data_IF_610732142711
#
_entry.id   IF_610732142711
#
_cell.length_a   1.000
_cell.length_b   1.000
_cell.length_c   1.000
_cell.angle_alpha   90.00
_cell.angle_beta   90.00
_cell.angle_gamma   90.00
#
_symmetry.space_group_name_H-M   'P 1'
#
loop_
_entity.id
_entity.type
_entity.pdbx_description
1 polymer ?
#
# COMPACT_ATOMS: atom_id res chain seq x y z
N UNK A 1 -1.31 -33.87 0.35
CA UNK A 1 -0.73 -32.84 1.30
C UNK A 1 0.73 -33.80 1.83
N UNK A 2 0.43 -34.56 2.54
CA UNK A 2 1.80 -35.99 2.56
C UNK A 2 1.97 -36.90 2.17
N UNK A 3 3.00 -37.34 1.33
CA UNK A 3 3.15 -38.51 0.67
C UNK A 3 3.57 -39.19 1.96
N UNK A 4 4.25 -40.83 1.61
CA UNK A 4 4.60 -41.90 2.25
C UNK A 4 5.66 -41.37 2.90
N UNK A 5 6.62 -40.49 2.43
CA UNK A 5 7.34 -39.83 3.17
C UNK A 5 7.70 -39.85 4.66
N UNK A 6 6.66 -39.32 5.30
CA UNK A 6 6.60 -39.00 6.60
C UNK A 6 6.15 -40.22 7.18
N UNK A 7 5.72 -41.05 6.20
CA UNK A 7 6.04 -42.57 7.21
C UNK A 7 7.00 -43.57 7.40
N UNK A 8 8.28 -43.27 6.40
CA UNK A 8 9.07 -44.24 6.23
C UNK A 8 10.52 -43.81 6.89
N UNK A 9 11.06 -42.56 7.06
CA UNK A 9 11.68 -41.55 6.89
C UNK A 9 11.56 -40.67 8.43
N UNK A 10 10.76 -40.42 8.90
CA UNK A 10 10.45 -39.75 9.88
C UNK A 10 11.38 -40.56 11.42
N UNK A 11 12.12 -39.91 12.63
CA UNK A 11 11.97 -40.19 13.43
C UNK A 11 10.96 -40.50 14.64
N UNK A 12 10.86 -41.77 15.15
CA UNK A 12 10.05 -42.19 16.39
C UNK A 12 10.05 -41.56 17.59
N UNK A 13 11.33 -40.78 17.94
CA UNK A 13 11.54 -39.55 18.87
C UNK A 13 12.68 -38.95 18.57
N UNK A 14 12.76 -37.44 19.52
CA UNK A 14 13.76 -36.63 19.23
C UNK A 14 14.94 -37.05 19.29
N UNK A 15 15.50 -37.91 20.16
CA UNK A 15 16.82 -38.46 19.86
C UNK A 15 17.32 -39.29 18.42
N UNK A 16 16.20 -39.45 17.98
CA UNK A 16 16.58 -40.20 16.38
C UNK A 16 16.60 -38.89 15.23
N UNK A 17 16.37 -37.92 15.46
CA UNK A 17 16.13 -36.69 14.39
C UNK A 17 17.75 -36.83 13.93
N UNK A 18 18.82 -36.79 14.70
CA UNK A 18 20.65 -36.59 13.96
C UNK A 18 20.71 -38.08 12.75
N UNK A 19 20.21 -39.01 13.54
CA UNK A 19 20.52 -40.51 12.64
C UNK A 19 19.80 -40.75 11.26
N UNK A 20 18.32 -40.28 11.44
CA UNK A 20 17.50 -39.97 10.49
C UNK A 20 17.81 -39.35 9.07
N UNK A 21 18.58 -37.88 9.52
CA UNK A 21 19.20 -36.90 9.10
C UNK A 21 20.36 -36.87 8.23
N UNK A 22 20.94 -38.03 8.94
CA UNK A 22 22.26 -38.75 8.18
C UNK A 22 22.54 -39.99 7.51
N UNK A 23 20.98 -40.82 7.28
CA UNK A 23 20.82 -41.99 7.16
C UNK A 23 20.88 -41.99 5.50
N UNK A 24 22.11 -42.60 4.52
CA UNK A 24 22.47 -42.35 3.17
C UNK A 24 21.66 -43.88 2.51
N UNK A 25 21.32 -44.95 3.39
CA UNK A 25 20.72 -45.68 2.50
C UNK A 25 19.25 -44.84 1.32
N UNK A 26 19.42 -45.65 0.35
CA UNK A 26 18.26 -45.87 -0.39
C UNK A 26 16.49 -46.15 -0.11
N UNK A 27 16.02 -45.31 -0.24
CA UNK A 27 14.58 -45.86 -0.02
C UNK A 27 14.43 -46.46 -0.85
N UNK A 28 13.05 -47.43 -0.23
CA UNK A 28 12.18 -48.54 -1.19
C UNK A 28 11.95 -48.41 -2.37
N UNK A 29 11.59 -48.72 -3.30
CA UNK A 29 11.21 -48.47 -4.82
C UNK A 29 9.70 -48.18 -4.97
N UNK A 30 8.66 -48.25 -3.37
CA UNK A 30 7.84 -47.45 -3.11
C UNK A 30 7.40 -46.17 -2.70
N UNK A 31 8.62 -45.67 -2.65
CA UNK A 31 8.47 -44.53 -1.48
C UNK A 31 8.42 -43.29 -3.10
N UNK A 32 7.42 -42.65 -3.29
CA UNK A 32 7.16 -41.60 -4.24
C UNK A 32 8.54 -40.16 -4.18
N UNK A 33 9.07 -40.12 -5.83
CA UNK A 33 10.36 -39.31 -5.86
C UNK A 33 9.91 -38.23 -6.93
N UNK A 34 8.88 -37.94 -7.02
CA UNK A 34 8.37 -36.80 -8.14
C UNK A 34 9.14 -35.93 -8.34
N UNK A 35 9.83 -34.89 -7.66
CA UNK A 35 10.67 -33.82 -7.89
C UNK A 35 12.40 -34.35 -8.12
N UNK A 36 12.72 -36.20 -7.88
CA UNK A 36 13.80 -36.33 -8.12
C UNK A 36 15.18 -36.18 -6.51
N UNK A 37 14.35 -35.26 -5.72
CA UNK A 37 15.03 -35.39 -4.19
C UNK A 37 14.39 -36.19 -3.15
N UNK A 38 14.64 -37.06 -3.12
CA UNK A 38 13.96 -38.61 -2.41
C UNK A 38 15.10 -39.50 -2.64
N UNK A 39 16.43 -39.35 -2.88
CA UNK A 39 17.09 -40.41 -3.23
C UNK A 39 17.66 -41.49 -2.05
N UNK A 40 18.00 -40.19 -1.38
CA UNK A 40 18.16 -41.60 0.12
C UNK A 40 16.86 -40.80 1.72
N UNK A 41 16.93 -42.05 2.73
CA UNK A 41 16.44 -41.65 3.62
C UNK A 41 16.35 -40.61 4.12
N UNK A 42 17.25 -40.03 3.91
CA UNK A 42 17.78 -38.52 5.31
C UNK A 42 16.92 -37.49 3.86
N UNK A 43 17.44 -37.44 2.43
CA UNK A 43 16.47 -36.16 1.78
C UNK A 43 15.28 -36.43 1.65
N UNK A 44 14.42 -37.88 1.85
CA UNK A 44 13.02 -38.19 2.09
C UNK A 44 12.95 -37.66 3.23
N UNK A 45 13.24 -38.09 4.65
CA UNK A 45 12.91 -37.46 5.92
C UNK A 45 12.99 -35.86 5.91
N UNK A 46 14.10 -34.87 5.22
CA UNK A 46 14.21 -33.53 5.25
C UNK A 46 12.69 -32.93 3.85
N UNK A 47 12.85 -33.73 2.97
CA UNK A 47 11.26 -33.56 2.40
C UNK A 47 10.08 -33.86 2.72
N UNK A 48 10.13 -34.62 3.84
CA UNK A 48 8.90 -35.17 4.68
C UNK A 48 8.67 -34.05 5.54
N UNK A 49 9.79 -33.59 7.13
CA UNK A 49 9.43 -32.50 7.85
C UNK A 49 9.04 -31.21 6.79
N UNK A 50 9.81 -30.66 6.08
CA UNK A 50 10.10 -29.45 5.56
C UNK A 50 8.57 -29.30 4.72
N UNK A 51 7.95 -30.57 4.18
CA UNK A 51 6.69 -30.02 3.78
C UNK A 51 5.94 -30.32 4.69
N UNK A 52 5.78 -30.89 5.75
CA UNK A 52 4.96 -30.98 6.69
C UNK A 52 4.70 -29.65 7.32
N UNK A 53 5.89 -28.55 7.46
CA UNK A 53 6.26 -27.23 8.09
C UNK A 53 6.09 -26.18 6.83
N UNK A 54 5.85 -26.49 5.71
CA UNK A 54 5.33 -25.72 4.46
C UNK A 54 3.63 -25.51 4.52
N UNK A 55 2.95 -26.93 4.52
CA UNK A 55 2.07 -26.87 5.24
C UNK A 55 1.17 -26.27 6.57
N UNK A 56 1.71 -26.28 7.57
CA UNK A 56 1.48 -25.33 8.22
C UNK A 56 1.81 -24.13 8.58
N UNK A 57 2.88 -23.49 7.31
CA UNK A 57 2.85 -22.38 7.34
C UNK A 57 1.74 -21.27 6.48
N UNK A 58 1.30 -22.63 5.59
CA UNK A 58 -0.24 -21.92 4.86
C UNK A 58 -1.55 -22.21 5.62
N UNK A 59 -1.86 -22.98 6.74
CA UNK A 59 -2.54 -22.90 8.02
C UNK A 59 -2.41 -21.85 8.40
N UNK A 60 -1.50 -21.18 8.77
CA UNK A 60 -1.34 -19.76 9.24
C UNK A 60 -1.12 -18.64 8.79
N UNK A 61 -1.74 -19.13 7.19
CA UNK A 61 -1.91 -17.80 5.99
C UNK A 61 -0.62 -17.35 5.64
N UNK A 62 0.40 -18.30 5.64
CA UNK A 62 1.68 -17.65 4.93
C UNK A 62 1.72 -18.12 3.10
N UNK A 63 2.14 -17.15 2.50
CA UNK A 63 1.79 -17.66 1.24
C UNK A 63 3.25 -18.18 0.82
N UNK A 64 3.37 -18.37 -0.74
CA UNK A 64 4.53 -18.75 -0.97
C UNK A 64 5.42 -17.58 -1.28
N UNK A 65 6.48 -17.47 0.05
CA UNK A 65 7.12 -16.21 0.61
C UNK A 65 8.63 -16.60 -0.09
N UNK A 66 9.41 -16.94 1.04
CA UNK A 66 11.03 -17.19 0.89
C UNK A 66 11.08 -18.88 1.71
N UNK A 67 12.35 -19.50 1.93
CA UNK A 67 12.53 -20.30 2.61
C UNK A 67 11.39 -21.62 2.60
N UNK A 68 11.67 -21.88 3.58
CA UNK A 68 10.37 -23.13 3.55
C UNK A 68 8.92 -22.80 2.77
N UNK A 69 8.08 -22.21 2.55
CA UNK A 69 7.19 -21.62 1.66
C UNK A 69 7.45 -21.95 0.17
N UNK A 70 8.98 -22.18 -0.18
CA UNK A 70 9.19 -22.02 -1.54
C UNK A 70 10.20 -22.97 -1.18
N UNK A 71 10.30 -24.65 -1.12
CA UNK A 71 11.18 -25.41 -0.79
C UNK A 71 12.67 -25.61 -0.54
N UNK A 72 12.62 -24.26 0.54
CA UNK A 72 14.15 -24.24 1.23
C UNK A 72 14.26 -24.96 2.24
N UNK A 73 13.87 -26.35 2.29
CA UNK A 73 13.84 -27.32 3.25
C UNK A 73 14.58 -28.47 2.77
N UNK A 74 14.66 -28.58 1.67
CA UNK A 74 14.85 -29.86 0.55
C UNK A 74 16.37 -30.28 0.91
N UNK A 75 17.00 -29.14 0.73
CA UNK A 75 18.73 -29.57 1.13
C UNK A 75 18.83 -29.00 2.04
N UNK A 76 18.44 -27.79 2.98
CA UNK A 76 18.97 -27.29 4.16
C UNK A 76 18.83 -27.44 5.48
N UNK A 77 17.26 -27.97 5.17
CA UNK A 77 16.45 -28.78 6.86
C UNK A 77 17.49 -29.79 7.75
N UNK A 78 18.35 -30.18 7.05
CA UNK A 78 19.34 -30.82 8.02
C UNK A 78 20.75 -29.93 9.09
N UNK A 79 20.68 -28.81 8.09
CA UNK A 79 21.30 -27.67 9.08
C UNK A 79 20.50 -27.06 10.20
N UNK A 80 19.67 -27.65 10.97
CA UNK A 80 19.12 -26.99 11.75
C UNK A 80 19.38 -28.03 13.11
N UNK A 81 19.66 -29.25 12.95
CA UNK A 81 20.33 -30.29 13.99
C UNK A 81 21.18 -31.16 13.94
N UNK A 82 21.98 -30.49 12.60
CA UNK A 82 23.68 -30.69 12.05
C UNK A 82 24.62 -29.88 12.02
N UNK A 83 26.22 -29.97 13.02
CA UNK A 83 27.13 -29.73 12.54
C UNK A 83 27.73 -30.16 11.52
N UNK A 84 27.39 -31.48 10.68
CA UNK A 84 27.91 -31.42 9.04
C UNK A 84 26.62 -32.43 8.55
N UNK A 85 26.37 -31.90 7.19
CA UNK A 85 24.88 -32.77 6.48
C UNK A 85 25.65 -34.09 5.99
N UNK A 86 24.89 -34.73 5.74
CA UNK A 86 25.75 -36.15 5.02
C UNK A 86 25.60 -35.69 3.25
N UNK A 87 25.90 -36.72 2.65
CA UNK A 87 26.54 -36.26 0.92
C UNK A 87 24.80 -36.63 0.55
N UNK A 88 23.91 -35.40 -0.33
CA UNK A 88 23.19 -35.48 -1.44
C UNK A 88 23.12 -35.93 -2.70
N UNK A 89 22.91 -37.22 -2.69
CA UNK A 89 22.42 -37.84 -4.45
C UNK A 89 21.62 -37.27 -4.96
N UNK A 90 21.03 -36.91 -4.63
CA UNK A 90 19.97 -35.66 -5.63
C UNK A 90 20.48 -34.27 -6.32
N UNK A 91 21.63 -34.17 -5.49
CA UNK A 91 22.44 -32.62 -5.85
C UNK A 91 23.57 -32.85 -6.35
N UNK A 92 24.31 -34.44 -5.95
CA UNK A 92 25.71 -34.71 -6.45
C UNK A 92 27.05 -33.89 -5.41
N UNK A 93 26.32 -33.90 -4.13
CA UNK A 93 26.72 -32.83 -3.69
C UNK A 93 27.44 -33.43 -2.23
N UNK A 94 29.12 -33.09 -1.61
CA UNK A 94 29.56 -33.37 -0.38
C UNK A 94 28.84 -32.77 0.34
N UNK A 95 28.68 -33.09 1.90
CA UNK A 95 28.11 -32.76 3.14
C UNK A 95 28.70 -31.53 3.40
N UNK A 96 28.07 -30.39 3.88
CA UNK A 96 28.72 -29.06 4.76
C UNK A 96 28.55 -28.89 5.72
N UNK A 97 30.07 -28.77 6.31
CA UNK A 97 29.99 -28.03 7.63
C UNK A 97 29.31 -27.18 7.92
N UNK A 98 28.32 -27.22 8.79
CA UNK A 98 27.05 -26.18 9.27
C UNK A 98 27.86 -25.19 10.38
N UNK A 99 28.07 -23.73 10.39
CA UNK A 99 28.51 -23.18 11.30
C UNK A 99 27.51 -22.22 11.04
N UNK A 100 27.42 -21.52 12.47
CA UNK A 100 25.90 -20.76 12.95
C UNK A 100 26.26 -19.00 12.11
N UNK A 101 25.37 -18.84 11.74
CA UNK A 101 26.27 -17.43 10.61
C UNK A 101 26.88 -17.29 9.72
N UNK A 102 26.91 -18.41 9.23
CA UNK A 102 28.23 -18.51 8.52
C UNK A 102 27.55 -19.43 6.82
N UNK A 103 27.18 -20.57 7.37
CA UNK A 103 26.35 -21.50 6.15
C UNK A 103 24.96 -20.98 6.61
N UNK A 104 24.56 -20.74 4.80
CA UNK A 104 23.31 -20.37 4.75
C UNK A 104 22.15 -21.61 4.64
N UNK A 105 21.60 -21.14 5.26
CA UNK A 105 19.68 -21.81 5.42
C UNK A 105 18.74 -20.99 5.44
N UNK A 106 18.08 -21.91 4.33
CA UNK A 106 16.79 -21.34 4.26
C UNK A 106 15.42 -22.49 4.19
N UNK A 107 15.82 -23.42 5.29
CA UNK A 107 15.43 -24.03 5.78
C UNK A 107 14.19 -23.24 7.12
N UNK A 108 14.06 -21.98 6.92
CA UNK A 108 13.54 -21.31 7.98
C UNK A 108 11.85 -20.48 7.29
N UNK A 109 11.08 -19.70 8.06
CA UNK A 109 10.13 -19.27 7.36
C UNK A 109 10.31 -17.51 7.19
N UNK A 110 9.70 -16.69 6.22
CA UNK A 110 10.14 -15.61 6.24
C UNK A 110 9.63 -14.89 7.28
N UNK A 111 10.74 -14.28 7.30
CA UNK A 111 10.67 -13.30 9.05
C UNK A 111 9.51 -12.66 9.00
N UNK A 112 8.52 -12.07 7.95
CA UNK A 112 7.16 -11.60 7.55
C UNK A 112 5.89 -12.41 8.10
N UNK A 113 6.47 -13.85 7.70
CA UNK A 113 4.99 -14.93 7.88
C UNK A 113 5.68 -15.41 9.27
N UNK A 114 6.27 -15.46 10.12
CA UNK A 114 6.86 -15.78 11.00
C UNK A 114 6.52 -14.71 12.45
N UNK A 115 6.38 -13.36 11.91
CA UNK A 115 5.89 -12.45 12.23
C UNK A 115 4.33 -12.11 12.50
N UNK A 116 3.41 -12.39 11.47
CA UNK A 116 2.44 -13.06 11.09
C UNK A 116 1.87 -14.20 12.23
N UNK A 117 2.59 -14.91 12.11
CA UNK A 117 2.12 -15.95 13.25
C UNK A 117 2.24 -15.66 14.31
N UNK A 118 2.99 -14.81 15.04
CA UNK A 118 2.62 -14.58 16.33
C UNK A 118 1.69 -13.84 16.53
N UNK A 119 0.77 -13.34 15.73
CA UNK A 119 -0.51 -12.86 16.01
C UNK A 119 -1.74 -13.74 16.32
N UNK A 120 -1.68 -14.92 16.06
CA UNK A 120 -2.09 -15.66 16.24
C UNK A 120 -2.14 -16.98 17.68
N UNK A 121 -3.41 -16.55 18.44
CA UNK A 121 -3.35 -17.17 19.65
C UNK A 121 -2.80 -18.23 20.07
N UNK A 122 -2.26 -19.58 18.95
CA UNK A 122 -1.28 -20.56 19.01
C UNK A 122 0.25 -20.33 19.18
N UNK A 123 0.31 -19.03 19.11
CA UNK A 123 2.08 -18.89 19.12
C UNK A 123 2.32 -17.50 20.20
N UNK A 124 1.30 -17.40 21.51
CA UNK A 124 1.22 -16.30 22.37
C UNK A 124 1.57 -17.00 23.85
N UNK A 125 2.34 -16.29 24.24
CA UNK A 125 3.76 -16.94 25.91
C UNK A 125 2.79 -15.86 26.74
N UNK A 126 2.58 -15.83 27.71
CA UNK A 126 2.53 -15.27 29.05
C UNK A 126 2.93 -14.14 29.06
N UNK A 127 2.53 -12.95 29.06
CA UNK A 127 2.85 -11.47 28.50
C UNK A 127 3.44 -10.86 27.12
N UNK A 128 2.77 -11.36 25.92
CA UNK A 128 2.83 -11.04 25.13
C UNK A 128 1.49 -10.14 25.04
N UNK A 129 1.61 -8.86 24.02
CA UNK A 129 1.09 -7.98 23.89
C UNK A 129 -0.23 -7.84 22.83
N UNK A 130 -1.41 -7.63 22.95
CA UNK A 130 -1.93 -8.11 22.16
C UNK A 130 -2.42 -6.78 21.11
N UNK A 131 -2.01 -7.11 20.14
CA UNK A 131 -2.29 -6.03 18.83
C UNK A 131 -3.97 -5.97 18.90
N UNK A 132 -4.12 -4.69 19.03
CA UNK A 132 -5.34 -4.04 18.54
C UNK A 132 -5.36 -4.50 16.78
N UNK A 133 -6.96 -5.14 16.98
CA UNK A 133 -7.11 -5.29 15.33
C UNK A 133 -6.79 -4.93 14.20
N UNK A 134 -7.19 -3.43 13.93
CA UNK A 134 -6.39 -2.77 13.11
C UNK A 134 -4.95 -2.11 13.42
N UNK A 135 -4.37 -2.84 14.19
CA UNK A 135 -2.39 -2.40 14.24
C UNK A 135 -2.25 -3.85 13.37
N UNK A 136 -3.02 -5.00 13.50
CA UNK A 136 -2.54 -6.35 12.82
C UNK A 136 -2.81 -6.10 11.54
N UNK A 137 -3.88 -5.25 10.86
CA UNK A 137 -4.23 -5.45 9.56
C UNK A 137 -3.28 -3.92 8.69
N UNK A 138 -2.97 -2.64 9.42
CA UNK A 138 -1.88 -2.06 9.50
C UNK A 138 -0.68 -2.12 8.71
N UNK A 139 -0.32 -1.54 7.22
CA UNK A 139 0.82 -1.75 6.68
C UNK A 139 1.93 -0.36 7.10
N UNK A 140 3.29 -0.69 7.11
CA UNK A 140 3.85 0.71 7.36
C UNK A 140 3.45 1.58 6.66
N UNK A 141 3.34 2.59 7.19
CA UNK A 141 3.74 3.95 6.41
C UNK A 141 5.01 5.01 6.45
N UNK A 142 4.93 5.59 4.98
CA UNK A 142 6.04 6.02 4.62
C UNK A 142 5.46 7.86 3.74
N UNK A 143 5.94 8.22 4.56
CA UNK A 143 5.65 9.91 4.43
C UNK A 143 6.72 10.75 3.84
N UNK A 144 5.85 11.66 3.16
CA UNK A 144 7.51 12.71 2.97
C UNK A 144 7.47 14.21 3.87
N UNK A 145 9.02 14.50 4.24
CA UNK A 145 8.48 15.19 5.28
C UNK A 145 9.69 16.39 4.98
N UNK A 146 9.94 17.42 5.56
CA UNK A 146 10.30 18.50 5.13
C UNK A 146 10.22 19.05 3.56
N UNK A 147 8.66 19.16 3.45
CA UNK A 147 8.62 20.06 1.80
C UNK A 147 8.63 21.46 2.02
N UNK A 148 9.27 21.57 1.21
CA UNK A 148 9.54 23.14 1.04
C UNK A 148 11.07 23.64 1.98
N UNK A 149 11.83 22.71 2.63
CA UNK A 149 13.46 22.63 3.28
C UNK A 149 14.17 21.75 2.34
N UNK A 150 15.16 21.76 0.98
CA UNK A 150 15.33 20.75 0.88
C UNK A 150 16.90 20.54 1.82
N UNK A 151 16.94 20.68 2.63
CA UNK A 151 17.90 20.07 3.70
C UNK A 151 17.34 19.36 4.55
N UNK A 152 16.03 19.33 4.95
CA UNK A 152 14.80 19.01 6.12
C UNK A 152 14.15 17.84 4.80
N UNK A 153 14.29 17.83 3.52
CA UNK A 153 13.34 16.78 2.94
C UNK A 153 14.08 15.49 3.03
N UNK A 154 13.51 14.70 3.67
CA UNK A 154 13.05 13.37 3.37
C UNK A 154 12.20 11.82 3.76
N UNK A 155 11.91 10.70 3.75
CA UNK A 155 11.41 10.19 3.90
C UNK A 155 10.89 10.00 5.62
N UNK A 156 9.51 9.80 5.88
CA UNK A 156 10.15 9.42 7.51
C UNK A 156 8.98 7.77 7.51
N UNK A 157 9.70 6.63 8.32
CA UNK A 157 9.22 5.19 7.74
C UNK A 157 8.11 5.22 9.65
N UNK A 158 7.15 4.89 9.43
CA UNK A 158 7.06 4.24 10.88
C UNK A 158 5.83 3.21 10.45
N UNK A 159 5.31 2.78 11.64
CA UNK A 159 4.40 1.93 12.05
C UNK A 159 3.77 2.03 13.66
N UNK A 160 2.23 1.51 13.82
CA UNK A 160 1.95 1.44 15.40
C UNK A 160 2.38 0.07 15.97
N UNK A 161 2.74 -0.62 15.01
CA UNK A 161 3.09 -2.21 15.60
C UNK A 161 4.86 -2.33 15.48
N UNK A 162 5.43 -0.86 15.30
CA UNK A 162 6.88 -0.74 15.23
C UNK A 162 7.74 -1.18 13.86
N UNK A 163 8.45 -0.97 13.60
CA UNK A 163 9.34 -1.04 12.11
C UNK A 163 10.24 -2.00 12.82
N UNK A 164 10.67 -2.80 12.06
CA UNK A 164 11.62 -3.73 12.67
C UNK A 164 12.35 -4.34 11.27
N UNK A 165 12.42 -3.96 10.04
CA UNK A 165 13.60 -4.42 8.96
C UNK A 165 12.68 -3.00 8.24
N UNK A 166 13.82 -2.92 7.59
CA UNK A 166 14.29 -1.99 6.02
C UNK A 166 15.07 -2.43 5.59
N UNK A 167 14.69 -2.12 3.96
CA UNK A 167 15.70 -2.53 2.79
C UNK A 167 15.45 -1.66 1.35
N UNK A 168 16.60 -0.94 0.76
CA UNK A 168 16.72 -0.78 -0.17
C UNK A 168 17.68 -1.49 -1.34
N UNK A 169 16.44 -1.52 -2.11
CA UNK A 169 17.22 -2.41 -3.39
C UNK A 169 16.80 -4.20 -2.82
N UNK A 170 16.54 -4.18 -2.00
CA UNK A 170 16.56 -5.69 -1.34
C UNK A 170 17.61 -5.94 -0.82
N UNK A 171 19.13 -4.78 -0.13
CA UNK A 171 19.56 -5.11 0.84
C UNK A 171 19.18 -4.67 2.14
N UNK A 172 19.24 -5.55 2.97
CA UNK A 172 18.89 -5.26 4.62
C UNK A 172 19.44 -3.79 5.36
N UNK A 173 18.90 -2.91 6.04
CA UNK A 173 19.56 -1.79 6.92
C UNK A 173 19.66 -2.94 7.80
N UNK A 174 20.98 -2.81 8.58
CA UNK A 174 21.34 -2.74 10.30
C UNK A 174 20.81 -2.33 11.03
N UNK A 175 19.69 -1.29 10.62
CA UNK A 175 18.50 -1.30 11.92
C UNK A 175 17.37 -0.83 10.64
N UNK A 176 16.10 -0.73 11.55
CA UNK A 176 15.70 -1.37 12.62
C UNK A 176 15.56 -3.12 12.85
N UNK A 177 15.56 -3.61 14.06
CA UNK A 177 15.72 -5.15 13.76
C UNK A 177 14.51 -5.64 14.39
N UNK A 178 14.23 -7.05 15.21
CA UNK A 178 13.15 -7.63 15.39
C UNK A 178 13.73 -7.26 17.08
N UNK A 179 14.71 -7.32 17.69
CA UNK A 179 15.28 -7.14 19.09
C UNK A 179 15.55 -5.89 19.18
N UNK A 180 15.26 -4.78 18.68
CA UNK A 180 15.23 -3.71 18.40
C UNK A 180 14.61 -2.58 17.84
N UNK A 181 13.33 -3.01 17.51
CA UNK A 181 12.44 -2.39 16.99
C UNK A 181 12.20 -0.50 16.82
N UNK A 182 11.58 0.14 16.15
CA UNK A 182 11.56 1.39 16.31
C UNK A 182 9.82 1.78 15.90
N UNK A 183 9.73 3.22 16.88
CA UNK A 183 8.33 3.66 16.24
C UNK A 183 8.79 4.65 14.76
N UNK A 184 9.54 4.73 14.55
CA UNK A 184 10.00 5.77 13.10
C UNK A 184 11.65 5.60 12.95
N UNK A 185 11.85 5.81 11.91
CA UNK A 185 12.88 6.33 11.41
C UNK A 185 13.12 7.23 9.89
N UNK A 186 13.94 7.87 9.73
CA UNK A 186 13.68 9.10 9.17
C UNK A 186 15.13 9.05 7.93
N UNK A 187 14.65 8.79 6.85
CA UNK A 187 16.34 9.31 5.47
C UNK A 187 15.96 10.25 5.17
N UNK A 188 17.16 11.27 5.25
CA UNK A 188 17.11 12.21 4.32
C UNK A 188 17.53 12.04 2.69
N UNK A 189 16.79 12.73 1.90
CA UNK A 189 17.20 12.80 0.70
C UNK A 189 18.20 13.01 0.17
N UNK A 190 18.94 13.59 0.97
CA UNK A 190 20.39 14.09 0.59
C UNK A 190 21.23 12.80 0.79
N UNK A 191 21.33 12.08 2.22
CA UNK A 191 21.76 10.87 2.17
C UNK A 191 21.32 9.82 1.52
N UNK A 192 19.78 9.67 1.43
CA UNK A 192 19.72 8.58 0.14
C UNK A 192 20.44 9.15 -1.51
N UNK A 193 20.43 10.16 -1.83
CA UNK A 193 21.32 10.65 -3.16
C UNK A 193 22.43 10.08 -2.95
N UNK A 194 23.23 10.66 -2.02
CA UNK A 194 24.75 10.08 -1.37
C UNK A 194 24.82 8.79 -1.72
N UNK A 195 23.80 7.99 -0.74
CA UNK A 195 24.34 5.86 -1.37
C UNK A 195 23.76 5.88 -2.14
N UNK A 196 22.57 5.98 -3.15
CA UNK A 196 21.96 5.72 -4.11
C UNK A 196 22.35 6.73 -5.23
N UNK A 197 23.20 6.71 -6.17
CA UNK A 197 23.12 8.02 -6.76
C UNK A 197 22.66 7.87 -8.16
N UNK A 198 21.78 8.56 -8.69
CA UNK A 198 20.47 8.52 -10.11
C UNK A 198 21.51 8.06 -11.11
N UNK A 199 22.54 7.32 -11.51
CA UNK A 199 23.01 7.40 -12.15
C UNK A 199 22.03 6.14 -13.46
N UNK A 200 21.65 6.27 -14.31
CA UNK A 200 21.23 5.95 -15.35
C UNK A 200 19.31 5.61 -14.92
N UNK A 201 18.84 6.53 -14.14
CA UNK A 201 17.18 7.24 -13.88
C UNK A 201 16.55 5.87 -13.36
N UNK A 202 17.56 5.20 -12.30
CA UNK A 202 17.24 3.42 -11.54
C UNK A 202 16.13 4.02 -10.53
N UNK A 203 15.40 3.21 -10.32
CA UNK A 203 14.66 3.49 -9.33
C UNK A 203 14.85 2.75 -8.20
N UNK A 204 14.11 3.29 -6.92
CA UNK A 204 14.88 2.92 -5.57
C UNK A 204 14.29 2.41 -5.01
N UNK A 205 14.16 1.42 -4.78
CA UNK A 205 12.90 0.33 -4.09
C UNK A 205 13.12 0.27 -2.63
N UNK A 206 12.67 0.74 -1.69
CA UNK A 206 12.23 0.81 -0.66
C UNK A 206 11.27 -0.52 -0.03
N UNK A 207 11.43 -1.62 0.72
CA UNK A 207 10.46 -2.10 1.56
C UNK A 207 10.78 -1.98 3.38
N UNK A 208 9.54 -1.55 3.68
CA UNK A 208 9.39 -1.89 5.09
C UNK A 208 8.66 -3.00 5.71
N UNK A 209 9.11 -3.39 6.73
CA UNK A 209 8.09 -4.69 8.01
C UNK A 209 7.97 -4.13 9.17
N UNK A 210 6.68 -4.31 9.39
CA UNK A 210 6.64 -3.81 10.48
C UNK A 210 6.52 -5.18 11.75
N UNK A 211 6.30 -5.57 13.05
CA UNK A 211 6.10 -6.46 13.95
C UNK A 211 4.79 -7.30 13.95
N UNK A 212 3.90 -6.62 13.11
CA UNK A 212 2.48 -7.30 12.90
C UNK A 212 3.07 -8.34 11.96
N UNK A 213 3.85 -8.28 11.29
CA UNK A 213 4.25 -9.12 9.96
C UNK A 213 3.94 -8.57 8.65
N UNK A 214 3.20 -7.34 8.44
CA UNK A 214 3.00 -6.14 7.47
C UNK A 214 4.15 -6.00 6.59
N UNK A 215 3.90 -5.65 5.44
CA UNK A 215 5.03 -5.37 5.11
C UNK A 215 4.72 -4.09 3.60
N UNK A 216 5.52 -2.78 3.39
CA UNK A 216 4.88 -2.02 2.78
C UNK A 216 5.79 -1.79 1.75
N UNK A 217 6.23 -2.06 0.46
CA UNK A 217 6.76 -2.03 -0.87
C UNK A 217 6.64 -0.32 -1.51
N UNK A 218 7.35 0.00 -1.62
CA UNK A 218 7.84 1.68 -2.60
C UNK A 218 8.75 1.11 -3.76
N UNK A 219 8.48 0.93 -5.03
CA UNK A 219 9.02 0.74 -5.81
C UNK A 219 10.30 1.68 -6.41
N UNK A 220 9.53 2.76 -6.26
CA UNK A 220 10.46 4.22 -6.81
C UNK A 220 10.25 5.14 -5.72
N UNK A 221 10.62 5.16 -4.75
CA UNK A 221 10.73 6.49 -3.45
C UNK A 221 11.52 7.65 -4.43
N UNK A 222 12.00 7.75 -5.32
CA UNK A 222 12.58 9.30 -5.95
C UNK A 222 11.02 9.66 -6.42
N UNK A 223 10.21 8.87 -6.51
CA UNK A 223 8.71 9.43 -7.30
C UNK A 223 7.64 10.15 -6.40
N UNK A 224 8.47 10.09 -4.67
CA UNK A 224 7.48 10.33 -3.60
C UNK A 224 8.02 11.71 -3.59
N UNK A 225 9.38 12.55 -3.70
CA UNK A 225 9.83 13.10 -3.83
C UNK A 225 9.34 14.45 -5.43
N UNK A 226 8.61 13.95 -5.75
CA UNK A 226 7.76 14.26 -7.38
C UNK A 226 7.36 16.18 -7.11
N UNK A 227 7.36 16.41 -7.94
CA UNK A 227 6.60 18.32 -7.75
C UNK A 227 4.86 17.86 -7.84
N UNK A 228 4.57 16.82 -8.42
CA UNK A 228 3.21 16.52 -8.62
C UNK A 228 2.14 16.34 -7.69
N UNK A 229 3.03 16.30 -6.44
CA UNK A 229 2.64 16.03 -5.09
C UNK A 229 2.63 17.52 -3.97
N UNK A 230 3.04 18.87 -4.87
CA UNK A 230 3.22 19.96 -4.45
C UNK A 230 1.85 20.57 -5.13
N UNK A 231 1.32 21.30 -4.45
CA UNK A 231 0.19 22.46 -4.99
C UNK A 231 0.63 23.76 -4.71
N UNK A 232 1.21 24.24 -6.04
CA UNK A 232 1.78 25.66 -6.11
C UNK A 232 0.59 26.99 -5.83
N UNK A 233 0.09 27.65 -5.11
CA UNK A 233 -0.81 28.86 -5.32
C UNK A 233 -0.54 30.08 -5.73
N UNK A 234 -1.32 30.13 -6.82
CA UNK A 234 -0.19 31.37 -7.78
C UNK A 234 -0.61 32.95 -6.74
N UNK A 235 0.60 33.81 -6.60
CA UNK A 235 0.19 34.77 -6.08
C UNK A 235 0.74 34.56 -4.68
N UNK A 236 1.04 33.33 -3.82
CA UNK A 236 0.93 33.13 -2.70
C UNK A 236 2.70 32.04 -1.97
N UNK A 237 2.73 32.55 -0.54
CA UNK A 237 3.91 31.77 -0.27
C UNK A 237 3.41 30.52 0.19
N UNK A 238 2.22 30.05 0.42
CA UNK A 238 2.01 28.89 1.02
C UNK A 238 1.83 27.96 -0.25
N UNK A 239 1.94 26.56 0.24
CA UNK A 239 2.18 25.46 -0.63
C UNK A 239 1.81 24.18 0.09
N UNK A 240 0.48 23.54 -0.81
CA UNK A 240 0.26 22.29 -0.65
C UNK A 240 0.43 21.46 -0.78
N UNK A 241 0.47 20.57 0.10
CA UNK A 241 0.91 19.13 0.15
C UNK A 241 -0.05 17.99 -0.41
N UNK A 242 0.32 16.72 -1.07
CA UNK A 242 -0.51 16.15 -1.45
C UNK A 242 0.10 14.48 -1.00
N UNK A 243 -0.67 13.63 -0.42
CA UNK A 243 -0.85 12.40 0.03
C UNK A 243 -1.76 11.31 -0.39
N UNK A 244 -1.23 9.69 -0.75
CA UNK A 244 -2.44 9.14 -1.24
C UNK A 244 -1.77 7.54 -1.20
N UNK A 245 -2.98 6.73 -0.95
CA UNK A 245 -2.74 5.37 -1.24
C UNK A 245 -3.56 4.69 -2.20
N UNK A 246 -2.78 4.31 -3.03
CA UNK A 246 -3.25 3.34 -4.31
C UNK A 246 -3.80 1.77 -4.08
N UNK A 247 -4.67 1.66 -4.74
CA UNK A 247 -4.92 -0.14 -4.62
C UNK A 247 -3.27 -0.23 -5.16
N UNK A 248 -3.35 -1.47 -3.96
CA UNK A 248 -1.92 -2.40 -4.07
C UNK A 248 -1.37 -2.85 -5.47
N UNK A 249 -2.08 -3.11 -6.49
CA UNK A 249 -1.64 -3.29 -8.12
C UNK A 249 -1.00 -2.53 -8.41
N UNK A 250 -2.07 -1.76 -8.15
CA UNK A 250 -1.59 0.30 -8.70
C UNK A 250 -0.07 1.05 -8.35
N UNK A 251 -0.32 0.58 -6.94
CA UNK A 251 0.88 0.98 -5.90
C UNK A 251 2.17 -0.09 -6.87
N UNK A 252 1.79 -1.73 -7.07
CA UNK A 252 3.26 -2.20 -7.72
C UNK A 252 3.23 -1.90 -9.41
N UNK A 253 2.31 -1.78 -10.18
CA UNK A 253 2.21 -1.53 -11.32
C UNK A 253 2.58 -0.12 -11.57
N UNK A 254 3.76 0.56 -11.33
CA UNK A 254 3.41 1.80 -11.40
C UNK A 254 4.11 2.61 -12.29
N UNK A 255 4.37 2.12 -13.70
CA UNK A 255 4.84 2.33 -14.94
C UNK A 255 3.19 1.87 -15.70
N UNK A 256 1.89 1.29 -15.52
CA UNK A 256 1.24 1.33 -16.00
C UNK A 256 -0.44 2.16 -15.64
N UNK A 257 0.12 3.26 -16.33
CA UNK A 257 -1.55 4.27 -16.24
C UNK A 257 -2.22 3.66 -16.58
N UNK A 258 -3.74 4.41 -16.34
CA UNK A 258 -4.48 3.82 -16.64
C UNK A 258 -5.20 4.56 -17.55
N UNK A 259 -5.62 4.05 -18.67
CA UNK A 259 -5.95 5.24 -19.70
C UNK A 259 -7.27 5.73 -19.65
N UNK A 260 -6.74 7.30 -19.72
CA UNK A 260 -7.33 8.58 -19.20
C UNK A 260 -8.94 8.58 -19.56
N UNK A 261 -9.01 7.83 -20.62
CA UNK A 261 -10.58 7.26 -20.86
C UNK A 261 -11.30 6.25 -19.91
N UNK A 262 -10.86 6.07 -18.86
CA UNK A 262 -11.27 4.90 -18.08
C UNK A 262 -10.75 5.32 -16.82
N UNK A 263 -10.67 6.34 -16.43
CA UNK A 263 -10.02 7.70 -15.15
C UNK A 263 -11.00 8.21 -15.05
N UNK A 264 -11.74 8.50 -13.61
CA UNK A 264 -12.21 9.32 -13.19
C UNK A 264 -11.57 10.29 -12.23
N UNK A 265 -10.42 11.39 -12.07
CA UNK A 265 -9.63 12.14 -11.30
C UNK A 265 -10.68 13.26 -10.50
N UNK A 266 -10.96 13.54 -9.52
CA UNK A 266 -11.74 13.89 -8.68
C UNK A 266 -11.13 14.57 -7.08
N UNK A 267 -11.42 16.00 -7.19
CA UNK A 267 -10.94 16.26 -5.64
C UNK A 267 -11.89 17.33 -4.82
N UNK A 268 -11.85 17.76 -3.91
CA UNK A 268 -12.36 18.57 -2.87
C UNK A 268 -11.88 19.70 -1.73
N UNK A 269 -12.43 20.59 -1.29
CA UNK A 269 -11.57 21.03 -0.05
C UNK A 269 -12.94 21.41 0.80
N UNK A 270 -12.27 20.91 2.11
CA UNK A 270 -12.93 20.96 3.53
C UNK A 270 -14.32 22.33 3.66
N UNK A 271 -13.55 23.26 2.63
CA UNK A 271 -13.90 24.68 3.52
C UNK A 271 -14.35 24.98 2.06
N UNK A 272 -14.76 26.03 1.59
CA UNK A 272 -15.08 26.63 0.48
C UNK A 272 -16.19 27.89 0.79
N UNK A 273 -15.60 29.06 -0.40
CA UNK A 273 -16.28 30.48 -0.19
C UNK A 273 -17.69 29.87 -0.27
N UNK A 274 -18.70 30.40 0.28
CA UNK A 274 -20.62 30.97 0.05
C UNK A 274 -20.63 31.20 -1.46
N UNK A 275 -21.51 30.98 -2.00
CA UNK A 275 -22.08 31.38 -3.47
C UNK A 275 -22.89 32.65 -2.84
N UNK A 276 -22.03 33.68 -3.94
CA UNK A 276 -22.44 35.19 -3.89
C UNK A 276 -22.19 36.28 -2.37
N UNK A 277 -21.72 35.67 -2.04
CA UNK A 277 -21.12 36.50 -0.38
C UNK A 277 -18.86 36.28 -0.83
N UNK A 278 -18.90 37.95 -0.64
CA UNK A 278 -17.67 38.25 -1.26
C UNK A 278 -16.61 37.76 0.29
N UNK A 279 -15.61 37.91 -0.22
CA UNK A 279 -14.29 37.07 0.77
C UNK A 279 -14.29 37.69 2.49
N UNK A 280 -14.80 37.00 3.75
CA UNK A 280 -14.59 36.78 4.83
C UNK A 280 -14.67 35.68 5.74
N UNK A 281 -14.61 35.79 7.21
CA UNK A 281 -14.89 34.47 7.93
C UNK A 281 -16.63 34.03 7.89
N UNK A 282 -17.72 35.17 7.79
CA UNK A 282 -19.00 34.48 7.45
C UNK A 282 -19.63 34.32 6.15
N UNK A 283 -18.09 34.76 4.92
CA UNK A 283 -19.13 34.11 3.45
C UNK A 283 -18.21 32.51 3.36
N UNK A 284 -17.45 31.89 4.21
CA UNK A 284 -16.96 30.38 4.63
C UNK A 284 -18.27 29.31 4.76
N UNK A 285 -18.38 28.18 3.72
CA UNK A 285 -18.75 27.30 4.28
C UNK A 285 -17.80 26.24 4.55
N UNK A 286 -18.42 25.74 5.78
CA UNK A 286 -17.75 24.45 6.15
C UNK A 286 -18.36 22.90 5.97
N UNK A 287 -17.31 21.80 6.00
CA UNK A 287 -17.85 20.57 6.27
C UNK A 287 -18.55 20.47 7.40
N UNK A 288 -20.14 20.01 7.30
CA UNK A 288 -21.00 19.61 8.34
C UNK A 288 -20.93 18.07 8.30
N UNK A 289 -20.71 17.00 7.42
CA UNK A 289 -20.79 15.73 7.63
C UNK A 289 -19.99 14.74 6.14
N UNK A 290 -19.49 14.25 6.35
CA UNK A 290 -18.71 13.24 5.24
C UNK A 290 -19.36 11.66 5.47
N UNK A 291 -20.43 11.40 4.44
CA UNK A 291 -21.00 10.00 4.29
C UNK A 291 -20.21 9.35 3.89
N UNK A 292 -19.33 8.45 4.37
CA UNK A 292 -18.70 7.41 3.37
C UNK A 292 -18.97 6.05 3.06
N UNK A 293 -19.34 5.43 1.79
CA UNK A 293 -20.40 4.60 0.82
C UNK A 293 -19.53 3.43 0.89
N UNK A 294 -19.42 2.48 1.34
CA UNK A 294 -19.00 0.72 1.18
C UNK A 294 -19.89 -0.05 0.72
N UNK A 295 -19.69 -0.68 -0.55
CA UNK A 295 -20.18 -1.73 -0.98
C UNK A 295 -19.63 -2.86 -0.51
N UNK A 296 -19.03 -3.39 -1.52
CA UNK A 296 -17.76 -4.52 -2.42
C UNK A 296 -16.82 -3.96 -2.26
N UNK A 297 -16.49 -2.85 -2.91
CA UNK A 297 -15.91 -1.86 -2.52
C UNK A 297 -16.17 -0.28 -1.93
N UNK A 298 -15.32 0.70 -1.72
CA UNK A 298 -15.45 2.09 -1.85
C UNK A 298 -16.13 2.95 -2.63
N UNK A 299 -17.35 2.63 -2.61
CA UNK A 299 -18.20 3.42 -4.12
C UNK A 299 -17.72 5.04 -4.09
N UNK A 300 -18.13 5.93 -2.69
CA UNK A 300 -17.46 7.38 -2.78
C UNK A 300 -17.39 7.93 -1.62
N UNK A 301 -17.46 8.70 -1.46
CA UNK A 301 -18.02 9.71 -0.48
C UNK A 301 -18.95 10.95 -0.96
N UNK A 302 -19.85 11.13 0.36
CA UNK A 302 -20.34 12.53 0.09
C UNK A 302 -19.93 13.37 0.78
N UNK A 303 -19.55 14.36 0.76
CA UNK A 303 -19.47 15.80 1.53
C UNK A 303 -20.18 16.57 1.57
N UNK A 304 -21.25 16.89 2.76
CA UNK A 304 -21.94 17.69 3.15
C UNK A 304 -21.66 19.29 3.49
N UNK A 305 -22.01 20.48 2.81
CA UNK A 305 -21.62 21.50 3.60
C UNK A 305 -22.56 22.16 4.52
N UNK A 306 -22.31 22.95 5.06
CA UNK A 306 -23.09 23.77 5.83
C UNK A 306 -24.21 24.44 5.29
N UNK A 307 -24.21 24.93 4.49
CA UNK A 307 -25.01 25.71 3.00
C UNK A 307 -26.10 24.94 2.92
N UNK A 308 -25.85 23.40 3.40
CA UNK A 308 -26.71 21.74 1.96
C UNK A 308 -26.04 21.74 0.91
N UNK A 309 -25.07 22.41 0.29
CA UNK A 309 -24.35 22.22 -0.47
C UNK A 309 -23.88 20.70 -0.24
N UNK A 310 -23.72 19.35 -1.59
CA UNK A 310 -23.27 18.14 -1.30
C UNK A 310 -22.47 17.93 -2.53
N UNK A 311 -21.60 17.34 -2.31
CA UNK A 311 -20.30 16.74 -3.15
C UNK A 311 -19.74 15.62 -2.93
N UNK A 312 -19.52 14.81 -4.67
CA UNK A 312 -18.95 13.58 -4.49
C UNK A 312 -17.96 13.68 -4.51
N UNK A 313 -17.27 12.45 -4.05
CA UNK A 313 -15.93 12.28 -4.05
C UNK A 313 -15.66 10.57 -4.78
N UNK A 314 -15.64 10.93 -6.15
CA UNK A 314 -15.86 10.01 -6.83
C UNK A 314 -16.39 10.45 -7.91
N UNK A 315 -17.10 9.39 -9.18
CA UNK A 315 -18.05 10.06 -10.49
C UNK A 315 -19.59 10.96 -9.60
N UNK A 316 -19.68 12.31 -10.49
CA UNK A 316 -20.68 13.06 -10.66
C UNK A 316 -21.79 12.62 -11.12
N UNK A 317 -20.87 12.20 -12.68
CA UNK A 317 -22.18 11.75 -13.76
C UNK A 317 -22.20 9.82 -14.26
N UNK A 318 -23.45 9.49 -14.04
CA UNK A 318 -23.52 8.44 -14.68
C UNK A 318 -22.86 8.40 -16.62
N UNK A 319 -22.51 7.28 -16.97
CA UNK A 319 -21.96 7.52 -18.17
C UNK A 319 -23.17 7.80 -19.92
N UNK A 320 -24.37 7.69 -18.98
CA UNK A 320 -25.58 8.21 -19.86
C UNK A 320 -26.01 10.14 -19.77
N UNK A 321 -25.11 10.34 -18.61
CA UNK A 321 -25.02 11.70 -18.17
C UNK A 321 -26.00 12.38 -17.21
N UNK A 322 -26.48 11.28 -16.45
CA UNK A 322 -27.42 11.43 -14.93
C UNK A 322 -26.82 12.07 -14.15
N UNK A 323 -27.43 12.25 -12.67
CA UNK A 323 -26.52 12.54 -11.96
C UNK A 323 -25.78 11.24 -10.88
N UNK A 324 -24.63 10.90 -10.91
CA UNK A 324 -23.99 9.53 -9.81
C UNK A 324 -24.48 9.87 -8.75
N UNK A 325 -25.36 8.11 -7.89
CA UNK A 325 -25.03 8.23 -6.82
C UNK A 325 -24.43 6.76 -6.53
N UNK A 326 -23.69 6.75 -5.34
CA UNK A 326 -23.05 5.87 -4.38
C UNK A 326 -24.13 4.81 -4.09
N UNK A 327 -23.78 3.84 -3.95
CA UNK A 327 -24.53 2.36 -3.56
C UNK A 327 -24.05 2.54 -1.88
N UNK A 328 -23.74 1.12 -2.04
CA UNK A 328 -23.11 0.34 -0.52
C UNK A 328 -23.96 0.12 0.57
N UNK A 329 -23.59 -1.25 1.06
CA UNK A 329 -24.69 -1.16 1.52
C UNK A 329 -24.39 -0.81 2.94
N UNK A 330 -23.67 -0.25 3.07
CA UNK A 330 -22.78 0.50 4.44
C UNK A 330 -22.86 1.82 4.59
N UNK A 331 -23.81 2.90 4.77
CA UNK A 331 -23.30 4.38 4.86
C UNK A 331 -23.04 4.84 6.08
N UNK A 332 -21.99 5.43 6.37
CA UNK A 332 -21.58 5.70 7.78
C UNK A 332 -20.89 7.39 7.35
N UNK A 333 -21.45 7.89 7.85
CA UNK A 333 -21.37 9.58 8.38
C UNK A 333 -20.94 9.94 9.66
N UNK A 334 -19.86 10.71 9.35
CA UNK A 334 -19.00 11.41 10.07
C UNK A 334 -19.32 12.93 10.27
N UNK A 335 -19.94 13.17 11.71
CA UNK A 335 -20.98 14.54 11.79
C UNK A 335 -19.74 15.59 12.32
N UNK A 336 -19.53 16.63 11.77
CA UNK A 336 -18.44 17.70 12.28
C UNK A 336 -19.26 18.62 13.59
N UNK A 337 -20.52 18.68 13.02
CA UNK A 337 -21.21 19.49 14.12
C UNK A 337 -21.86 19.08 15.51
N UNK A 338 -21.93 17.90 15.78
CA UNK A 338 -22.22 17.52 17.23
C UNK A 338 -20.99 18.03 18.20
N UNK A 339 -20.88 18.31 19.23
CA UNK A 339 -20.05 18.04 20.63
C UNK A 339 -19.81 19.67 20.88
N UNK A 340 -19.27 19.50 22.26
CA UNK A 340 -19.07 20.72 22.61
C UNK A 340 -17.47 21.23 23.01
N UNK A 341 -17.69 21.87 21.64
CA UNK A 341 -16.33 23.19 20.92
C UNK A 341 -16.09 23.80 19.79
N UNK A 342 -15.48 24.06 19.29
CA UNK A 342 -15.02 24.92 18.30
C UNK A 342 -14.74 24.20 16.82
N UNK A 343 -15.25 24.23 16.05
CA UNK A 343 -14.89 23.81 14.76
C UNK A 343 -13.71 23.08 14.45
N UNK A 344 -12.44 23.93 15.17
CA UNK A 344 -10.78 23.46 15.32
C UNK A 344 -10.94 21.60 16.15
N UNK A 345 -11.65 21.61 17.30
CA UNK A 345 -11.82 20.58 17.91
C UNK A 345 -11.60 19.22 17.40
N UNK A 346 -12.12 19.31 15.94
CA UNK A 346 -13.53 18.08 15.30
C UNK A 346 -12.26 17.95 13.96
N UNK A 347 -10.85 18.25 13.88
CA UNK A 347 -10.19 18.13 12.66
C UNK A 347 -9.74 16.83 12.66
N UNK A 348 -9.93 16.17 10.90
CA UNK A 348 -9.51 15.00 10.60
C UNK A 348 -7.45 15.07 11.05
N UNK A 349 -7.60 14.04 11.66
CA UNK A 349 -6.00 13.76 12.55
C UNK A 349 -5.86 12.46 11.45
N UNK A 350 -6.46 11.40 10.94
CA UNK A 350 -6.27 10.17 10.64
C UNK A 350 -7.44 9.83 9.37
N UNK A 351 -6.76 9.16 8.47
CA UNK A 351 -7.18 8.55 7.34
C UNK A 351 -7.24 6.70 6.99
N UNK A 352 -7.52 5.64 7.63
CA UNK A 352 -7.40 4.60 7.25
C UNK A 352 -7.89 3.81 6.34
N UNK A 353 -7.53 3.06 5.14
CA UNK A 353 -7.76 3.09 3.42
C UNK A 353 -7.52 1.22 3.65
N UNK A 354 -8.74 0.71 4.19
CA UNK A 354 -8.70 -0.72 3.63
C UNK A 354 -8.30 -0.66 1.49
N UNK A 355 -7.74 -1.39 1.31
CA UNK A 355 -7.52 -1.90 -0.04
C UNK A 355 -7.30 -3.31 -0.33
N UNK A 356 -7.76 -3.43 -1.69
CA UNK A 356 -7.22 -5.00 -2.47
C UNK A 356 -6.55 -4.57 -3.66
N UNK A 357 -6.22 -5.90 -4.46
CA UNK A 357 -5.42 -5.50 -5.92
C UNK A 357 -5.81 -4.52 -6.40
N UNK A 358 -7.15 -4.58 -6.88
CA UNK A 358 -7.58 -3.57 -8.03
C UNK A 358 -8.34 -1.89 -7.68
N UNK A 359 -8.78 -2.16 -6.32
CA UNK A 359 -9.62 -0.77 -5.86
C UNK A 359 -9.53 -1.15 -4.30
N UNK A 360 -10.12 -0.10 -3.84
CA UNK A 360 -9.95 0.56 -2.30
C UNK A 360 -11.22 -0.13 -1.69
N UNK A 361 -11.37 -0.86 -0.88
CA UNK A 361 -12.10 -1.58 -0.79
C UNK A 361 -13.18 -0.84 0.41
N UNK A 362 -12.40 0.19 1.47
CA UNK A 362 -13.32 0.73 2.83
C UNK A 362 -12.13 2.10 3.26
N UNK A 363 -12.95 2.81 4.14
CA UNK A 363 -12.15 4.08 4.36
C UNK A 363 -13.10 4.27 6.06
N UNK A 364 -11.99 4.87 6.89
CA UNK A 364 -12.51 4.97 8.36
C UNK A 364 -11.45 6.65 8.68
N UNK A 365 -12.16 7.27 8.84
CA UNK A 365 -12.35 8.51 9.19
C UNK A 365 -12.01 8.65 10.42
N UNK A 366 -10.79 9.35 11.15
CA UNK A 366 -10.60 9.75 12.81
C UNK A 366 -10.63 10.99 13.00
N UNK A 367 -11.19 11.44 13.53
CA UNK A 367 -11.34 12.91 14.39
C UNK A 367 -10.45 13.04 15.86
N UNK A 368 -10.13 14.13 15.87
CA UNK A 368 -9.09 14.82 16.85
C UNK A 368 -9.57 14.38 18.59
N UNK A 369 -11.32 14.27 18.96
CA UNK A 369 -11.71 14.40 19.19
C UNK A 369 -12.16 12.39 20.01
N UNK A 370 -11.51 11.62 19.09
CA UNK A 370 -11.71 10.16 19.01
C UNK A 370 -12.79 10.04 18.31
N UNK A 371 -13.75 11.10 18.04
CA UNK A 371 -14.59 10.71 16.70
C UNK A 371 -14.42 9.53 15.80
N UNK A 372 -14.69 8.29 15.18
CA UNK A 372 -14.76 8.30 14.26
C UNK A 372 -15.81 7.41 13.16
N UNK A 373 -15.53 7.65 12.19
CA UNK A 373 -16.65 6.71 11.22
C UNK A 373 -16.26 6.00 10.29
N UNK A 374 -17.29 5.45 8.93
CA UNK A 374 -16.98 4.94 8.03
C UNK A 374 -16.73 3.71 8.00
N UNK A 375 -16.80 2.50 6.84
CA UNK A 375 -16.67 0.94 7.01
C UNK A 375 -15.34 0.93 6.65
N UNK A 376 -14.48 -0.28 6.63
CA UNK A 376 -13.13 -0.48 6.05
C UNK A 376 -13.57 -1.87 5.10
N UNK A 377 -14.72 -2.30 5.05
CA UNK A 377 -14.71 -3.63 4.14
C UNK A 377 -16.64 -3.92 4.14
N UNK A 378 -16.96 -4.29 3.18
CA UNK A 378 -18.55 -4.40 3.48
C UNK A 378 -18.95 -5.52 3.64
N UNK A 379 -17.72 -6.40 3.67
CA UNK A 379 -18.31 -8.18 3.57
C UNK A 379 -17.48 -8.49 4.73
N UNK A 380 -16.86 -7.77 6.00
CA UNK A 380 -16.06 -8.28 7.14
C UNK A 380 -14.36 -8.68 6.63
N UNK A 381 -14.05 -8.51 5.65
CA UNK A 381 -12.69 -9.06 5.29
C UNK A 381 -12.28 -7.65 4.53
N UNK A 382 -10.59 -7.68 5.56
CA UNK A 382 -9.87 -5.94 5.08
C UNK A 382 -8.46 -7.32 4.92
N UNK A 383 -8.46 -7.17 4.11
CA UNK A 383 -6.86 -7.71 3.25
C UNK A 383 -5.51 -6.46 4.16
N UNK A 384 -5.38 -5.57 3.85
CA UNK A 384 -4.41 -4.76 4.64
C UNK A 384 -5.05 -3.42 4.74
N UNK A 385 -4.70 -2.83 5.74
CA UNK A 385 -4.91 -0.90 5.94
C UNK A 385 -3.97 -0.34 5.51
N UNK A 386 -4.02 0.71 5.36
CA UNK A 386 -3.20 2.10 4.93
C UNK A 386 -3.19 3.36 5.68
N UNK A 387 -2.61 4.24 6.26
CA UNK A 387 -3.04 5.18 6.84
C UNK A 387 -2.43 6.29 6.04
N UNK A 388 -3.29 7.49 5.97
CA UNK A 388 -2.93 9.08 5.67
C UNK A 388 -3.02 10.01 7.28
N UNK A 389 -2.14 10.45 7.37
CA UNK A 389 -1.82 10.88 8.75
C UNK A 389 -1.09 12.75 7.67
N UNK A 390 -1.46 13.83 8.66
CA UNK A 390 -0.88 14.98 8.26
C UNK A 390 0.51 15.39 9.31
N UNK A 391 1.71 14.85 8.67
CA UNK A 391 2.90 15.36 9.16
C UNK A 391 3.42 16.67 10.21
N UNK A 392 4.01 16.28 11.35
CA UNK A 392 3.82 17.59 12.22
C UNK A 392 3.97 19.12 11.64
N UNK A 393 2.89 19.46 12.09
CA UNK A 393 2.76 21.00 11.74
C UNK A 393 1.87 21.35 10.36
N UNK A 394 1.17 19.94 9.71
CA UNK A 394 0.15 20.03 8.89
C UNK A 394 -1.19 19.69 9.10
N UNK A 395 -2.37 20.02 8.27
CA UNK A 395 -3.56 20.00 8.86
C UNK A 395 -4.12 19.45 7.33
N UNK A 396 -4.89 18.53 7.50
CA UNK A 396 -5.92 17.84 6.30
C UNK A 396 -6.74 19.24 5.82
N UNK A 397 -6.90 19.83 4.14
CA UNK A 397 -7.78 21.04 4.25
C UNK A 397 -8.79 20.15 2.74
N UNK A 398 -8.43 18.91 2.35
CA UNK A 398 -9.04 18.64 0.99
C UNK A 398 -8.84 17.07 1.05
N UNK A 399 -9.46 16.59 -0.24
CA UNK A 399 -9.31 14.99 -0.87
C UNK A 399 -8.90 15.46 -2.05
N UNK A 400 -8.52 14.35 -2.15
CA UNK A 400 -8.50 14.24 -3.53
C UNK A 400 -9.00 12.64 -4.08
N UNK A 401 -8.73 12.07 -5.31
CA UNK A 401 -8.44 10.69 -6.00
C UNK A 401 -8.79 10.76 -7.12
N UNK A 402 -8.72 8.99 -7.29
CA UNK A 402 -9.04 8.81 -8.72
C UNK A 402 -9.99 7.89 -8.59
N UNK A 403 -11.18 7.48 -9.60
CA UNK A 403 -11.95 6.25 -9.55
C UNK A 403 -11.84 5.43 -10.94
N UNK A 404 -12.31 4.37 -10.95
CA UNK A 404 -12.60 3.62 -12.42
C UNK A 404 -13.47 4.48 -13.01
N UNK A 405 -13.41 4.35 -13.93
CA UNK A 405 -14.62 4.97 -14.98
C UNK A 405 -15.26 3.77 -16.16
N UNK A 406 -16.42 3.29 -15.87
CA UNK A 406 -17.41 2.42 -16.57
C UNK A 406 -16.59 1.31 -16.63
N UNK A 407 -15.69 0.86 -15.62
CA UNK A 407 -15.42 0.06 -15.29
C UNK A 407 -15.22 -0.59 -13.91
N UNK A 408 -15.18 -1.93 -12.98
CA UNK A 408 -15.22 -2.11 -11.12
C UNK A 408 -15.68 -1.04 -11.06
N UNK A 409 -17.38 -1.09 -11.31
CA UNK A 409 -18.08 -0.41 -10.93
C UNK A 409 -17.98 1.04 -10.50
N UNK A 410 -17.34 1.97 -11.16
CA UNK A 410 -16.52 2.94 -10.52
C UNK A 410 -15.92 3.38 -9.25
N UNK A 411 -15.31 2.00 -8.61
CA UNK A 411 -14.41 2.02 -7.95
C UNK A 411 -13.35 2.91 -7.47
N UNK A 412 -13.61 3.32 -6.21
CA UNK A 412 -12.03 4.21 -5.52
C UNK A 412 -10.69 3.45 -6.19
N UNK A 413 -9.50 3.63 -6.41
CA UNK A 413 -8.41 3.01 -7.00
C UNK A 413 -7.45 3.88 -6.22
N UNK A 414 -8.02 5.34 -5.91
CA UNK A 414 -6.96 5.87 -5.34
C UNK A 414 -7.98 6.78 -4.54
N UNK A 415 -7.47 6.91 -3.00
CA UNK A 415 -7.61 7.93 -2.51
C UNK A 415 -6.75 8.99 -1.49
N UNK A 416 -6.51 10.07 -2.04
CA UNK A 416 -5.73 11.33 -0.91
C UNK A 416 -6.12 12.21 -0.69
N UNK A 417 -4.99 12.72 0.41
CA UNK A 417 -5.72 14.33 1.49
C UNK A 417 -4.55 15.43 0.54
N UNK A 418 -5.09 16.42 0.70
CA UNK A 418 -4.74 17.61 0.86
C UNK A 418 -4.41 18.30 1.87
N UNK A 419 -2.84 18.62 2.14
CA UNK A 419 -2.67 19.19 3.74
C UNK A 419 -1.81 20.82 3.22
N UNK A 420 -1.94 21.62 3.98
CA UNK A 420 -1.52 22.62 4.66
C UNK A 420 -0.86 22.89 5.61
N UNK A 421 0.04 24.09 5.91
CA UNK A 421 0.76 24.46 7.41
C UNK A 421 -0.81 24.65 8.17
N UNK A 422 -0.57 24.00 9.02
CA UNK A 422 -1.72 24.47 10.44
C UNK A 422 -2.13 25.86 10.40
N UNK A 423 -0.90 26.92 10.88
CA UNK A 423 -0.70 28.22 11.38
C UNK A 423 -0.99 29.11 9.96
N UNK A 424 -1.95 28.87 9.17
CA UNK A 424 -1.70 29.53 7.88
C UNK A 424 -2.89 29.77 7.40
N UNK A 425 -3.59 30.45 6.90
CA UNK A 425 -4.87 31.33 6.14
C UNK A 425 -4.68 30.98 4.76
N UNK A 426 -5.76 30.22 4.50
CA UNK A 426 -5.58 29.31 2.60
C UNK A 426 -6.19 30.84 1.99
N UNK A 427 -5.23 31.61 1.44
CA UNK A 427 -5.44 32.49 -0.25
C UNK A 427 -6.23 31.92 -1.04
N UNK A 428 -6.99 33.36 -0.77
CA UNK A 428 -8.65 33.24 -1.75
C UNK A 428 -8.51 32.70 -3.28
N UNK A 429 -7.07 32.76 -3.92
CA UNK A 429 -6.40 32.13 -5.21
C UNK A 429 -7.24 30.73 -5.30
N UNK A 430 -6.90 29.91 -4.13
CA UNK A 430 -6.85 28.61 -3.94
C UNK A 430 -8.38 28.01 -4.17
N UNK A 431 -9.33 28.43 -3.75
CA UNK A 431 -10.80 28.20 -4.12
C UNK A 431 -11.13 28.33 -5.74
N UNK A 432 -10.55 28.76 -6.53
CA UNK A 432 -10.57 29.23 -7.43
C UNK A 432 -9.89 28.09 -8.81
N UNK A 433 -9.37 27.31 -8.36
CA UNK A 433 -8.30 26.56 -8.92
C UNK A 433 -9.04 24.84 -8.90
N UNK A 434 -9.26 24.88 -10.43
CA UNK A 434 -10.51 23.39 -11.10
C UNK A 434 -9.50 22.36 -10.79
N UNK A 435 -8.44 22.22 -10.00
CA UNK A 435 -7.79 21.02 -10.23
C UNK A 435 -7.81 20.44 -8.56
N UNK A 436 -8.77 21.38 -7.92
CA UNK A 436 -8.88 21.21 -6.93
C UNK A 436 -10.48 20.92 -6.10
N UNK A 437 -11.07 20.89 -7.39
CA UNK A 437 -12.54 20.85 -7.58
C UNK A 437 -12.93 19.16 -8.76
N UNK A 438 -13.74 18.78 -7.93
CA UNK A 438 -14.62 17.40 -8.88
C UNK A 438 -15.22 17.53 -10.30
N UNK A 439 -14.79 18.37 -11.07
CA UNK A 439 -14.90 18.21 -12.39
C UNK A 439 -15.88 17.36 -13.08
N UNK A 440 -15.59 17.25 -14.42
CA UNK A 440 -16.19 16.17 -14.80
C UNK A 440 -15.09 15.44 -15.46
N UNK A 441 -14.14 14.86 -14.59
CA UNK A 441 -13.41 13.36 -14.59
C UNK A 441 -12.32 13.97 -15.70
N UNK A 442 -12.32 14.76 -16.37
CA UNK A 442 -11.60 15.40 -17.57
C UNK A 442 -12.32 15.17 -19.04
N UNK A 443 -13.39 15.24 -18.62
CA UNK A 443 -14.21 15.01 -20.12
C UNK A 443 -13.95 16.45 -21.08
N UNK A 444 -13.82 16.37 -22.42
CA UNK A 444 -14.47 17.30 -23.11
C UNK A 444 -15.03 16.32 -23.83
N UNK A 445 -16.25 17.15 -23.38
CA UNK A 445 -17.79 17.36 -23.57
C UNK A 445 -17.74 17.33 -25.12
N UNK A 446 -18.36 16.65 -25.90
CA UNK A 446 -18.42 17.11 -27.14
C UNK A 446 -20.27 17.35 -27.16
N UNK A 447 -20.12 19.35 -27.29
CA UNK A 447 -21.24 19.67 -27.96
C UNK A 447 -21.55 21.23 -27.07
N UNK A 448 -20.01 21.97 -26.45
CA UNK A 448 -19.75 23.12 -25.57
C UNK A 448 -19.35 24.11 -26.76
N UNK A 449 -20.32 24.44 -26.84
CA UNK A 449 -19.47 25.88 -28.33
C UNK A 449 -18.49 26.76 -27.63
N UNK A 450 -17.12 26.36 -27.73
CA UNK A 450 -15.98 27.29 -27.95
C UNK A 450 -15.86 27.56 -29.20
N UNK A 451 -15.84 28.90 -28.91
CA UNK A 451 -15.34 29.57 -30.15
C UNK A 451 -13.70 29.64 -30.54
N UNK A 452 -13.29 29.77 -31.71
CA UNK A 452 -12.04 29.93 -31.92
C UNK A 452 -10.78 29.18 -31.59
N UNK A 453 -9.98 28.09 -32.36
CA UNK A 453 -9.27 27.60 -32.05
C UNK A 453 -8.52 26.48 -32.70
N UNK A 454 -9.93 25.85 -33.26
CA UNK A 454 -9.70 24.50 -34.21
C UNK A 454 -9.71 24.52 -36.08
N UNK A 455 -10.10 26.13 -36.29
CA UNK A 455 -9.69 25.79 -38.14
C UNK A 455 -8.26 26.20 -38.59
N UNK A 456 -7.77 26.39 -37.89
CA UNK A 456 -5.86 26.87 -38.82
C UNK A 456 -5.95 25.30 -38.49
N UNK A 457 -5.32 24.75 -37.90
CA UNK A 457 -5.20 23.19 -37.77
C UNK A 457 -5.78 22.31 -38.82
N UNK A 458 -6.90 22.11 -38.71
CA UNK A 458 -7.65 22.01 -40.08
C UNK A 458 -7.29 21.94 -41.66
N UNK A 459 -6.72 23.55 -41.93
CA UNK A 459 -6.53 23.62 -43.23
C UNK A 459 -4.90 23.59 -43.29
N UNK A 460 -3.92 23.31 -42.18
CA UNK A 460 -2.83 22.63 -42.23
C UNK A 460 -2.61 21.83 -42.62
N UNK A 461 -3.04 20.79 -42.10
CA UNK A 461 -3.39 19.33 -42.42
C UNK A 461 -3.99 19.04 -43.79
N UNK A 462 -4.71 19.81 -44.21
CA UNK A 462 -5.87 19.63 -45.71
C UNK A 462 -4.34 19.60 -46.86
N UNK A 463 -3.89 21.32 -46.60
CA UNK A 463 -2.61 21.54 -47.22
C UNK A 463 -1.53 20.61 -47.69
N UNK A 464 -1.17 19.87 -46.59
CA UNK A 464 0.16 19.01 -45.97
C UNK A 464 -0.18 17.82 -47.23
N UNK A 465 -1.70 16.85 -46.89
CA UNK A 465 -2.31 15.89 -47.34
C UNK A 465 -2.43 16.41 -49.27
N UNK A 466 -2.52 17.15 -49.50
CA UNK A 466 -2.71 17.47 -50.95
C UNK A 466 -1.35 17.65 -51.58
N UNK A 467 -0.24 18.50 -51.01
CA UNK A 467 0.89 18.29 -51.62
C UNK A 467 1.68 16.72 -51.74
N UNK A 468 1.08 15.77 -50.93
CA UNK A 468 1.73 14.36 -50.46
C UNK A 468 1.35 13.76 -51.84
N UNK A 469 -0.14 13.54 -52.68
CA UNK A 469 -0.39 13.38 -53.48
C UNK A 469 0.06 13.87 -54.82
N UNK A 470 0.67 14.75 -54.91
CA UNK A 470 1.75 15.62 -56.02
C UNK A 470 2.85 15.02 -56.54
N UNK A 471 3.75 14.17 -55.46
CA UNK A 471 4.67 13.71 -55.86
C UNK A 471 4.86 12.34 -55.63
N UNK A 472 4.10 12.32 -56.06
CA UNK A 472 3.93 10.05 -56.39
C UNK A 472 2.60 10.06 -57.36
N UNK A 473 3.07 10.28 -58.71
CA UNK A 473 2.87 10.05 -59.77
C UNK A 473 3.67 10.97 -60.76
#
# INVERSE_FOLDING_TARGET
MFGSHLTYSWPRFIEEVHECLLDTRAPGPTLGNDNGECATMWEACSIGQGAFLHEVGHAFGAPHSTGIMVRGYAEHWPRNFLSRTAYSVAHKREGVVVIEGQTANNARWDLRDALSFRLFPHFWIPGDELLEPGVRAETPSVVVIGQGDPAKLGIQLSCRAKVVQVSFNDNLESYPTVVSPCNNTIYLMKDLKFRFPRRENRPLKLTVLGMNGKTRTIHDVWRLFGLEDIIRIPGSKVVLAKQSILCAQMEADEYKEPDASTVWSWATLLAKPRDGFGYGPRSMKHVKSIDVRTGAYLDGLYIDFDDGERVNCGPRLRRNGDKHTFGGHAAKKVDFTQGVGNYGDREIVRIEVARADNVITGMRIYLKDGTQGGELSGYGYVKETCALEPPHGQRIVGFYGRSWWGRMCDAIFEFGIIMAPRDVELPEALYGMKGLMNTDGKRIVPGAPGKLGQTQQRKRERLLSKAVHFLRN
#
